data_IF_050696807572
#
_entry.id   IF_050696807572
#
_cell.length_a   1.000
_cell.length_b   1.000
_cell.length_c   1.000
_cell.angle_alpha   90.00
_cell.angle_beta   90.00
_cell.angle_gamma   90.00
#
_symmetry.space_group_name_H-M   'P 1'
#
loop_
_entity.id
_entity.type
_entity.pdbx_description
1 polymer ?
#
# COMPACT_ATOMS: atom_id res chain seq x y z
N UNK A 1 -9.26 -50.13 -55.25
CA UNK A 1 -8.67 -49.01 -55.57
C UNK A 1 -7.87 -47.84 -55.09
N UNK A 2 -6.76 -47.13 -55.10
CA UNK A 2 -5.76 -47.10 -54.62
C UNK A 2 -5.62 -45.88 -53.80
N UNK A 3 -4.59 -45.54 -52.95
CA UNK A 3 -4.42 -44.81 -52.15
C UNK A 3 -3.96 -43.17 -52.31
N UNK A 4 -4.01 -42.83 -51.40
CA UNK A 4 -3.68 -41.29 -51.38
C UNK A 4 -3.11 -40.48 -49.83
N UNK A 5 -2.10 -40.53 -50.17
CA UNK A 5 -1.18 -39.86 -49.22
C UNK A 5 -1.00 -38.75 -47.81
N UNK A 6 -0.82 -39.19 -46.94
CA UNK A 6 0.04 -38.19 -46.07
C UNK A 6 -0.12 -36.87 -46.50
N UNK A 7 -0.10 -35.67 -45.47
CA UNK A 7 0.40 -34.55 -45.02
C UNK A 7 0.37 -34.32 -44.07
N UNK A 8 1.71 -34.54 -42.95
CA UNK A 8 2.19 -34.18 -41.47
C UNK A 8 2.47 -32.77 -41.82
N UNK A 9 2.11 -31.35 -41.33
CA UNK A 9 1.98 -30.49 -40.74
C UNK A 9 3.19 -30.15 -39.76
N UNK A 10 4.42 -30.05 -39.92
CA UNK A 10 5.25 -29.29 -39.09
C UNK A 10 5.00 -28.02 -38.90
N UNK A 11 4.62 -27.42 -38.02
CA UNK A 11 5.21 -26.07 -37.61
C UNK A 11 6.23 -25.68 -37.19
N UNK A 12 6.86 -25.38 -37.66
CA UNK A 12 8.01 -24.66 -37.56
C UNK A 12 8.15 -23.88 -36.46
N UNK A 13 9.35 -23.97 -35.68
CA UNK A 13 9.56 -22.76 -34.70
C UNK A 13 9.67 -21.18 -35.50
N UNK A 14 9.63 -20.71 -34.96
CA UNK A 14 9.53 -19.04 -35.14
C UNK A 14 10.51 -18.44 -34.50
N UNK A 15 11.68 -18.32 -34.65
CA UNK A 15 12.45 -17.33 -33.86
C UNK A 15 12.27 -16.31 -33.78
N UNK A 16 11.51 -15.63 -33.53
CA UNK A 16 11.89 -13.85 -32.90
C UNK A 16 12.26 -13.38 -31.93
N UNK A 17 13.51 -12.99 -32.24
CA UNK A 17 14.43 -12.02 -31.16
C UNK A 17 14.04 -11.77 -29.74
N UNK A 18 14.90 -10.57 -29.11
CA UNK A 18 14.50 -10.64 -27.90
C UNK A 18 13.22 -9.37 -28.09
N UNK A 19 12.31 -9.87 -28.13
CA UNK A 19 10.77 -9.16 -27.42
C UNK A 19 11.61 -8.02 -25.89
N UNK A 20 11.90 -7.26 -25.94
CA UNK A 20 12.19 -6.68 -24.72
C UNK A 20 10.67 -6.81 -23.10
N UNK A 21 10.52 -7.93 -23.11
CA UNK A 21 9.92 -8.09 -21.99
C UNK A 21 10.00 -7.28 -21.03
N UNK A 22 9.36 -6.47 -20.41
CA UNK A 22 9.57 -5.16 -19.77
C UNK A 22 8.28 -6.48 -18.54
N UNK A 23 9.11 -7.09 -17.85
CA UNK A 23 9.14 -7.71 -16.67
C UNK A 23 8.53 -6.75 -15.63
N UNK A 24 7.58 -6.44 -15.33
CA UNK A 24 7.00 -5.83 -14.12
C UNK A 24 7.31 -6.12 -13.14
N UNK A 25 8.46 -5.96 -12.95
CA UNK A 25 9.27 -6.57 -11.19
C UNK A 25 9.88 -5.22 -11.09
N UNK A 26 9.68 -4.92 -9.68
CA UNK A 26 10.18 -3.84 -9.02
C UNK A 26 11.09 -3.07 -9.24
N UNK A 27 11.77 -2.35 -9.11
CA UNK A 27 13.15 -2.02 -9.47
C UNK A 27 14.11 -2.70 -8.42
N UNK A 28 13.64 -2.68 -7.11
CA UNK A 28 14.01 -3.15 -5.68
C UNK A 28 13.32 -4.10 -5.66
N UNK A 29 14.07 -5.55 -4.72
CA UNK A 29 13.68 -6.58 -4.29
C UNK A 29 13.20 -6.32 -2.73
N UNK A 30 12.27 -7.36 -2.34
CA UNK A 30 12.27 -7.10 -0.88
C UNK A 30 13.49 -7.27 0.10
N UNK A 31 14.59 -8.10 -0.44
CA UNK A 31 15.93 -8.48 0.26
C UNK A 31 16.37 -7.55 0.22
N UNK A 32 16.78 -7.03 -1.18
CA UNK A 32 17.86 -5.73 -1.16
C UNK A 32 17.30 -4.25 -0.23
N UNK A 33 15.93 -4.12 -0.13
CA UNK A 33 15.04 -3.39 0.67
C UNK A 33 15.99 -3.11 1.80
N UNK A 34 16.69 -4.09 2.54
CA UNK A 34 16.89 -4.20 3.95
C UNK A 34 15.73 -3.15 4.93
N UNK A 35 14.89 -3.83 4.83
CA UNK A 35 13.68 -3.12 5.95
C UNK A 35 13.85 -4.33 7.23
N UNK A 36 14.20 -3.50 8.25
CA UNK A 36 14.10 -4.51 9.72
C UNK A 36 13.01 -4.56 10.56
N UNK A 37 12.26 -3.47 10.27
CA UNK A 37 11.01 -3.11 11.29
C UNK A 37 9.46 -3.70 10.90
N UNK A 38 9.53 -4.64 9.45
CA UNK A 38 8.15 -5.01 9.03
C UNK A 38 8.63 -6.55 9.19
N UNK A 39 8.10 -7.74 9.88
CA UNK A 39 7.77 -8.81 9.61
C UNK A 39 7.86 -9.27 8.18
N UNK A 40 9.19 -10.15 7.62
CA UNK A 40 9.54 -10.20 6.29
C UNK A 40 8.09 -10.86 5.54
N UNK A 41 7.26 -11.78 6.09
CA UNK A 41 6.07 -12.08 5.47
C UNK A 41 5.27 -11.01 5.31
N UNK A 42 5.36 -10.06 5.71
CA UNK A 42 4.07 -9.05 5.59
C UNK A 42 4.80 -8.05 4.34
N UNK A 43 6.05 -7.79 4.65
CA UNK A 43 6.82 -6.89 3.45
C UNK A 43 7.34 -7.98 2.06
N UNK A 44 7.22 -8.88 1.92
CA UNK A 44 7.42 -10.05 1.18
C UNK A 44 5.96 -9.91 0.06
N UNK A 45 5.13 -9.92 0.59
CA UNK A 45 3.25 -10.14 0.41
C UNK A 45 3.33 -8.53 0.00
N UNK A 46 3.57 -7.20 0.40
CA UNK A 46 3.65 -6.11 -0.03
C UNK A 46 4.25 -5.81 -1.33
N UNK A 47 5.29 -6.68 -1.40
CA UNK A 47 6.28 -6.49 -2.91
C UNK A 47 5.25 -7.37 -4.13
N UNK A 48 5.12 -8.26 -3.33
CA UNK A 48 4.69 -9.05 -4.60
C UNK A 48 3.38 -8.56 -5.22
N UNK A 49 2.69 -8.01 -3.90
CA UNK A 49 0.99 -7.36 -4.59
C UNK A 49 1.50 -5.80 -5.15
N UNK A 50 2.64 -5.47 -4.93
CA UNK A 50 2.69 -4.16 -5.73
C UNK A 50 3.35 -4.20 -6.91
N UNK A 51 3.91 -5.55 -7.40
CA UNK A 51 4.32 -6.00 -8.83
C UNK A 51 2.83 -6.23 -9.38
N UNK A 52 2.15 -6.95 -8.58
CA UNK A 52 0.94 -7.46 -9.39
C UNK A 52 -0.03 -6.00 -9.42
N UNK A 53 -0.11 -5.19 -9.14
CA UNK A 53 -0.82 -4.01 -9.56
C UNK A 53 -0.20 -3.06 -10.52
N UNK A 54 1.13 -3.36 -10.97
CA UNK A 54 2.24 -2.41 -11.65
C UNK A 54 1.70 -3.15 -13.10
N UNK A 55 2.08 -4.91 -13.19
CA UNK A 55 1.75 -5.59 -14.13
C UNK A 55 0.30 -5.51 -14.83
N UNK A 56 -0.73 -5.56 -13.99
CA UNK A 56 -2.20 -4.98 -14.34
C UNK A 56 -2.59 -3.64 -14.49
N UNK A 57 -1.61 -2.86 -14.86
CA UNK A 57 -1.49 -1.46 -14.82
C UNK A 57 -2.67 -0.67 -14.31
N UNK A 58 -2.80 -1.36 -13.18
CA UNK A 58 -3.64 -0.40 -11.86
C UNK A 58 -3.48 0.52 -11.19
N UNK A 59 -2.57 1.05 -11.33
CA UNK A 59 -1.79 2.50 -10.73
C UNK A 59 -1.56 3.62 -11.95
N UNK A 60 -1.92 4.63 -11.52
CA UNK A 60 -2.58 5.38 -12.14
C UNK A 60 -2.26 6.76 -11.65
N UNK A 61 -1.40 8.07 -12.35
CA UNK A 61 -1.34 9.33 -11.74
C UNK A 61 -2.82 10.08 -11.64
N UNK A 62 -3.01 10.85 -10.30
CA UNK A 62 -4.47 11.42 -9.96
C UNK A 62 -4.17 12.31 -10.57
N UNK A 63 -5.48 12.89 -11.00
CA UNK A 63 -6.40 14.23 -11.39
C UNK A 63 -5.89 15.58 -11.11
N UNK A 64 -5.81 15.38 -9.98
CA UNK A 64 -5.90 16.35 -9.00
C UNK A 64 -4.35 17.41 -8.55
N UNK A 65 -3.24 16.32 -8.66
CA UNK A 65 -1.74 16.58 -8.71
C UNK A 65 -1.16 16.15 -9.14
N UNK A 66 -0.15 16.25 -9.57
CA UNK A 66 1.09 15.24 -10.07
C UNK A 66 1.93 14.43 -9.26
N UNK A 67 1.75 14.89 -7.79
CA UNK A 67 2.18 14.05 -6.83
C UNK A 67 1.16 13.19 -5.73
N UNK A 68 -0.12 12.59 -6.40
CA UNK A 68 -1.12 11.68 -6.36
C UNK A 68 -1.06 10.85 -7.26
N UNK A 69 -0.85 9.56 -6.77
CA UNK A 69 -1.63 8.15 -7.63
C UNK A 69 -2.60 7.26 -7.11
N UNK A 70 -2.68 6.59 -7.90
CA UNK A 70 -4.33 6.22 -7.64
C UNK A 70 -4.00 4.55 -7.74
N UNK A 71 -3.94 3.63 -6.56
CA UNK A 71 -4.12 2.44 -7.12
C UNK A 71 -5.05 1.84 -6.58
N UNK A 72 -5.30 0.63 -7.43
CA UNK A 72 -6.63 -0.11 -7.40
C UNK A 72 -6.62 -0.64 -5.47
N UNK A 73 -7.64 -1.05 -5.06
CA UNK A 73 -8.07 -1.52 -3.91
C UNK A 73 -8.42 -2.87 -4.34
N UNK A 74 -8.14 -3.44 -2.94
CA UNK A 74 -8.45 -5.25 -3.40
C UNK A 74 -10.39 -5.84 -2.43
N UNK A 75 -10.20 -4.55 -1.53
CA UNK A 75 -11.29 -5.06 -0.71
C UNK A 75 -12.24 -3.90 -1.06
N UNK A 76 -12.19 -2.66 -1.33
CA UNK A 76 -13.33 -1.91 -1.62
C UNK A 76 -13.07 -1.30 -3.48
N UNK A 77 -14.30 -1.07 -4.19
CA UNK A 77 -14.23 -0.77 -5.41
C UNK A 77 -13.48 0.90 -5.56
N UNK A 78 -13.41 1.44 -4.74
CA UNK A 78 -12.96 3.03 -3.77
C UNK A 78 -11.21 2.53 -4.02
N UNK A 79 -10.80 3.15 -5.27
CA UNK A 79 -8.97 3.18 -5.33
C UNK A 79 -8.54 3.85 -4.09
N UNK A 80 -7.15 3.70 -3.93
CA UNK A 80 -6.62 4.16 -2.48
C UNK A 80 -5.34 5.40 -3.37
N UNK A 81 -5.82 6.33 -2.56
CA UNK A 81 -4.82 7.77 -3.37
C UNK A 81 -3.36 7.57 -2.47
N UNK A 82 -2.39 7.75 -3.08
CA UNK A 82 -1.07 7.87 -2.49
C UNK A 82 -0.77 9.32 -2.90
N UNK A 83 0.15 9.95 -1.93
CA UNK A 83 0.42 11.50 -1.93
C UNK A 83 1.88 11.28 -1.90
N UNK A 84 2.92 11.78 -2.66
CA UNK A 84 4.06 12.03 -2.90
C UNK A 84 4.47 12.91 -1.96
N UNK A 85 5.57 13.30 -0.75
CA UNK A 85 6.20 13.99 -0.40
C UNK A 85 7.40 14.89 -1.04
N UNK A 86 7.45 16.16 -0.67
CA UNK A 86 9.05 16.63 -1.30
C UNK A 86 10.27 15.85 -0.31
N UNK A 87 9.86 14.97 0.59
CA UNK A 87 11.19 14.24 1.80
C UNK A 87 11.19 12.92 1.03
N UNK A 88 10.19 12.90 -0.02
CA UNK A 88 10.55 11.22 -0.21
C UNK A 88 9.60 10.37 -0.20
N UNK A 89 8.67 10.69 1.29
CA UNK A 89 7.63 9.96 2.14
C UNK A 89 6.86 10.22 0.91
N UNK A 90 5.98 8.51 0.92
CA UNK A 90 4.77 8.59 0.41
C UNK A 90 3.61 8.05 1.69
N UNK A 91 2.46 8.64 1.19
CA UNK A 91 1.38 8.17 1.88
C UNK A 91 0.13 7.84 1.41
N UNK A 92 -0.25 6.80 2.19
CA UNK A 92 -1.33 5.72 1.24
C UNK A 92 -2.50 6.97 2.19
N UNK A 93 -3.92 6.87 1.61
CA UNK A 93 -4.68 6.90 2.30
C UNK A 93 -5.53 5.91 3.77
N UNK A 94 -5.83 6.78 4.74
CA UNK A 94 -6.20 6.42 6.04
C UNK A 94 -7.06 5.20 5.96
N UNK A 95 -7.65 4.51 4.73
CA UNK A 95 -8.61 3.70 4.52
C UNK A 95 -7.20 2.31 4.32
N UNK A 96 -6.33 2.54 3.89
CA UNK A 96 -5.04 1.55 3.70
C UNK A 96 -4.94 0.56 5.39
N UNK A 97 -5.33 -0.76 5.55
CA UNK A 97 -5.00 -0.43 6.75
C UNK A 97 -3.41 -0.71 6.92
N UNK A 98 -2.73 -1.50 6.28
CA UNK A 98 -1.34 -1.93 6.06
C UNK A 98 -0.30 -0.89 6.20
N UNK A 99 -0.87 0.32 5.59
CA UNK A 99 -0.06 1.63 5.53
C UNK A 99 -0.23 1.69 7.41
N UNK A 100 -1.58 1.79 7.63
CA UNK A 100 -2.17 2.58 8.67
C UNK A 100 -0.98 1.96 10.00
N UNK A 101 -0.77 0.52 10.00
CA UNK A 101 0.20 0.11 11.11
C UNK A 101 1.59 0.05 10.73
N UNK A 102 2.20 0.42 9.37
CA UNK A 102 3.51 -0.02 8.77
C UNK A 102 3.94 0.96 8.54
N UNK A 103 3.19 2.35 7.89
CA UNK A 103 3.54 3.19 6.79
C UNK A 103 4.36 2.71 6.09
N UNK A 104 3.97 1.68 5.15
CA UNK A 104 4.35 0.88 3.73
C UNK A 104 3.43 -0.29 3.89
N UNK A 105 2.56 0.42 2.25
CA UNK A 105 1.87 -0.75 1.75
C UNK A 105 2.21 -1.05 0.24
N UNK A 106 2.11 -1.97 -0.33
CA UNK A 106 1.82 -2.27 -1.84
C UNK A 106 1.39 -1.19 -2.32
N UNK A 107 0.35 -0.42 -2.11
CA UNK A 107 -0.05 0.68 -3.19
C UNK A 107 1.58 2.08 -2.73
N UNK A 108 1.98 2.52 -1.62
CA UNK A 108 3.25 3.10 -1.94
C UNK A 108 4.15 2.31 -2.69
N UNK A 109 4.67 1.25 -2.31
CA UNK A 109 5.48 0.93 -3.17
C UNK A 109 5.18 0.73 -4.70
N UNK A 110 4.04 0.29 -5.07
CA UNK A 110 3.63 0.83 -6.50
C UNK A 110 3.71 1.97 -7.34
N UNK A 111 3.26 2.97 -6.09
CA UNK A 111 2.96 4.38 -6.72
C UNK A 111 4.53 4.96 -6.78
N UNK A 112 5.86 4.82 -5.81
CA UNK A 112 7.21 4.83 -5.73
C UNK A 112 7.47 4.14 -6.91
N UNK A 113 7.42 3.70 -7.12
CA UNK A 113 7.69 2.87 -8.54
C UNK A 113 7.22 3.14 -9.82
N UNK A 114 5.93 3.72 -9.82
CA UNK A 114 5.61 3.95 -11.29
C UNK A 114 5.96 5.70 -11.57
N UNK A 115 6.59 6.02 -10.31
CA UNK A 115 7.26 7.50 -10.46
C UNK A 115 8.68 7.73 -10.42
N UNK A 116 9.06 6.28 -10.46
CA UNK A 116 10.68 6.27 -10.43
C UNK A 116 11.49 6.83 -9.06
N UNK A 117 11.02 6.33 -7.97
CA UNK A 117 10.98 6.94 -6.34
C UNK A 117 11.20 5.97 -5.18
N UNK A 118 11.09 4.58 -5.69
CA UNK A 118 11.52 3.41 -4.73
C UNK A 118 12.25 3.60 -4.34
N UNK A 119 13.58 3.61 -4.47
CA UNK A 119 14.94 3.56 -3.89
C UNK A 119 14.56 5.05 -2.32
N UNK A 120 14.03 6.24 -2.72
CA UNK A 120 13.72 7.52 -2.15
C UNK A 120 13.28 7.00 -0.68
N UNK A 121 11.90 6.23 -1.36
CA UNK A 121 10.87 5.72 -0.67
C UNK A 121 11.16 4.77 0.66
N UNK A 122 11.95 3.78 -0.26
CA UNK A 122 12.88 2.57 1.26
C UNK A 122 13.91 3.31 2.28
N UNK A 123 14.42 4.47 1.54
CA UNK A 123 15.35 5.02 2.38
C UNK A 123 14.67 5.80 3.41
N UNK A 124 14.15 6.39 3.26
CA UNK A 124 13.06 7.01 3.83
C UNK A 124 12.51 6.65 4.89
N UNK A 125 11.85 5.11 4.93
CA UNK A 125 11.34 4.21 5.28
C UNK A 125 12.68 3.85 6.80
N UNK A 126 13.40 3.88 6.21
CA UNK A 126 15.18 3.26 7.26
C UNK A 126 15.30 4.59 8.03
N UNK A 127 15.46 5.50 7.72
CA UNK A 127 16.03 6.98 8.20
C UNK A 127 15.28 7.11 9.18
N UNK A 128 13.71 6.93 9.52
CA UNK A 128 12.77 6.95 9.95
C UNK A 128 12.12 6.23 11.02
N UNK A 129 13.05 5.11 10.68
CA UNK A 129 13.11 3.60 11.50
C UNK A 129 11.49 3.67 12.50
N UNK A 130 10.67 3.05 10.97
CA UNK A 130 9.55 2.37 10.90
C UNK A 130 9.14 1.77 11.35
N UNK A 131 8.50 1.24 12.10
CA UNK A 131 8.40 0.26 12.80
C UNK A 131 6.71 -0.53 12.37
N UNK A 132 6.41 -1.93 12.03
CA UNK A 132 5.11 -2.33 12.26
C UNK A 132 4.51 -2.50 13.57
N UNK A 133 3.53 -1.65 13.81
CA UNK A 133 2.55 -1.39 14.95
C UNK A 133 1.70 -3.32 14.94
N UNK A 134 2.44 -4.20 15.24
CA UNK A 134 1.60 -5.69 15.22
C UNK A 134 0.33 -5.76 16.02
N UNK A 135 0.23 -4.91 17.38
CA UNK A 135 -0.62 -5.17 18.32
C UNK A 135 -1.69 -4.57 17.27
N UNK A 136 -1.80 -3.57 17.05
CA UNK A 136 -3.01 -2.81 16.10
C UNK A 136 -3.44 -3.53 14.83
N UNK A 137 -2.15 -4.38 14.33
CA UNK A 137 -2.82 -5.02 12.96
C UNK A 137 -3.34 -5.88 13.69
N UNK A 138 -2.84 -6.96 14.79
CA UNK A 138 -3.68 -8.44 15.25
C UNK A 138 -5.13 -7.70 15.78
N UNK A 139 -5.30 -6.23 16.53
CA UNK A 139 -6.85 -6.52 16.77
C UNK A 139 -7.58 -4.98 16.01
N UNK A 140 -7.18 -5.46 14.62
CA UNK A 140 -7.40 -4.29 13.48
C UNK A 140 -9.28 -4.79 13.29
N UNK A 141 -10.28 -4.01 13.45
CA UNK A 141 -11.76 -4.16 13.44
C UNK A 141 -12.06 -5.12 15.29
N UNK A 142 -11.62 -4.69 15.73
CA UNK A 142 -11.66 -5.76 17.47
C UNK A 142 -11.83 -4.30 18.05
N UNK A 143 -13.06 -4.34 18.99
CA UNK A 143 -13.47 -2.99 20.01
C UNK A 143 -12.67 -3.40 21.17
N UNK A 144 -11.26 -3.31 21.32
CA UNK A 144 -10.17 -3.60 22.35
C UNK A 144 -10.54 -2.22 23.36
N UNK A 145 -10.93 -1.22 22.91
CA UNK A 145 -10.97 -0.05 24.03
C UNK A 145 -11.54 -0.24 25.19
N UNK A 146 -12.48 -0.76 25.22
CA UNK A 146 -13.32 -1.58 25.71
C UNK A 146 -13.65 -2.80 26.50
N UNK A 147 -13.24 -3.69 26.25
CA UNK A 147 -12.92 -4.73 26.68
C UNK A 147 -12.68 -4.67 28.17
N UNK A 148 -13.15 -5.32 29.13
CA UNK A 148 -12.71 -5.41 30.45
C UNK A 148 -12.84 -4.00 31.31
N UNK A 149 -13.14 -2.98 30.79
CA UNK A 149 -13.38 -1.23 31.58
C UNK A 149 -14.82 -1.38 32.25
N UNK A 150 -14.88 -2.00 33.24
CA UNK A 150 -15.38 -1.42 34.64
C UNK A 150 -16.32 0.42 34.43
N UNK A 151 -17.53 0.69 34.24
CA UNK A 151 -17.85 2.11 34.08
C UNK A 151 -17.64 2.57 35.47
N UNK A 152 -16.89 3.24 35.53
CA UNK A 152 -16.34 4.51 36.73
C UNK A 152 -17.99 5.26 37.26
N UNK A 153 -18.11 4.85 38.36
CA UNK A 153 -19.38 6.01 38.58
C UNK A 153 -18.64 7.86 38.21
N UNK A 154 -20.08 8.43 37.74
CA UNK A 154 -19.38 9.73 37.36
C UNK A 154 -19.77 10.56 38.81
N UNK A 155 -19.07 11.12 39.32
CA UNK A 155 -19.66 12.09 40.48
C UNK A 155 -19.77 14.04 39.73
N UNK A 156 -21.04 13.49 40.43
CA UNK A 156 -22.15 15.04 39.43
C UNK A 156 -21.14 16.29 40.45
N UNK A 157 -20.16 16.90 39.71
CA UNK A 157 -19.74 18.17 39.59
C UNK A 157 -20.84 19.41 39.42
N UNK A 158 -21.35 19.86 40.77
CA UNK A 158 -21.85 20.74 41.34
C UNK A 158 -22.03 22.13 40.43
N UNK A 159 -23.16 22.94 40.36
CA UNK A 159 -23.89 23.73 39.79
C UNK A 159 -23.05 25.28 39.81
N UNK A 160 -22.88 25.94 38.54
CA UNK A 160 -22.40 27.13 38.12
C UNK A 160 -23.58 28.44 39.17
N UNK A 161 -23.08 28.93 39.42
CA UNK A 161 -23.69 30.38 40.43
C UNK A 161 -23.79 31.39 39.08
N UNK A 162 -24.68 31.71 38.77
CA UNK A 162 -25.01 32.64 38.15
C UNK A 162 -24.66 34.58 38.54
N UNK A 163 -24.28 34.98 37.92
CA UNK A 163 -24.61 37.06 38.55
C UNK A 163 -23.31 37.74 37.79
N UNK A 164 -23.82 38.89 36.81
CA UNK A 164 -23.66 40.25 37.00
C UNK A 164 -22.42 40.46 35.74
N UNK A 165 -22.46 41.08 35.01
CA UNK A 165 -22.86 42.29 34.79
C UNK A 165 -22.68 43.14 33.46
N UNK A 166 -24.25 44.06 32.96
CA UNK A 166 -24.00 44.80 31.69
C UNK A 166 -22.63 46.42 31.68
N UNK A 167 -22.26 46.24 30.55
CA UNK A 167 -22.54 47.81 30.16
C UNK A 167 -22.66 47.67 28.67
N UNK A 168 -23.38 49.12 28.51
CA UNK A 168 -23.53 49.48 26.81
C UNK A 168 -24.04 48.68 25.68
#
# INVERSE_FOLDING_TARGET
MNPTERRAYTNKAKESGPVLQTSSTLSISYEQSSISGIPESILSNQFAKAQRLLQMKRVTDGFQHDNTVLGASETSPKPHVVTKYKNSKFSCDAMCPTYHHSSLCAHTLAAAEHKGKLHGLLQWHKKNAMQTNVTKMSTYGLDVGNAGKKASPKEEGKKVKEGRKLCN
#
